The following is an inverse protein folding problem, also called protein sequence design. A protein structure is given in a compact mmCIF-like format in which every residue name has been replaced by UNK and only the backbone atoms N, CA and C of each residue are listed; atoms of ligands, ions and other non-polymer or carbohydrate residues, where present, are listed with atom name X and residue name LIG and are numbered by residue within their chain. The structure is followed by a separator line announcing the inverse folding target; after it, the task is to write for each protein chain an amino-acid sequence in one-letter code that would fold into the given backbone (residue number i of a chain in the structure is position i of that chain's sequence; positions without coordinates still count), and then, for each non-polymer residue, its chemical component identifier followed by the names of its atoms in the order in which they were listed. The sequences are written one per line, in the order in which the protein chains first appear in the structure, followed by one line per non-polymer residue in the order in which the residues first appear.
data_IF_690729010887
#
_entry.id   IF_690729010887
#
_cell.length_a   1.000
_cell.length_b   1.000
_cell.length_c   1.000
_cell.angle_alpha   90.00
_cell.angle_beta   90.00
_cell.angle_gamma   90.00
#
_symmetry.space_group_name_H-M   'P 1'
#
loop_
_entity.id
_entity.type
_entity.pdbx_description
1 polymer ?
#
# COMPACT_ATOMS: atom_id res chain seq x y z
N UNK A 1 -15.59 -12.92 -91.89
CA UNK A 1 -14.60 -13.65 -91.48
C UNK A 1 -13.70 -12.72 -90.96
N UNK A 2 -13.97 -12.82 -89.41
CA UNK A 2 -13.09 -13.97 -88.24
C UNK A 2 -11.87 -12.73 -88.30
N UNK A 3 -11.58 -12.22 -86.69
CA UNK A 3 -10.85 -12.27 -85.60
C UNK A 3 -9.41 -11.24 -86.75
N UNK A 4 -9.47 -10.08 -85.76
CA UNK A 4 -8.17 -10.04 -84.59
C UNK A 4 -8.23 -9.09 -83.43
N UNK A 5 -8.19 -10.09 -82.05
CA UNK A 5 -7.81 -9.23 -80.65
C UNK A 5 -6.65 -9.04 -80.67
N UNK A 6 -5.95 -7.65 -80.61
CA UNK A 6 -4.74 -7.44 -79.74
C UNK A 6 -5.04 -6.30 -79.17
N UNK A 7 -5.43 -5.80 -77.84
CA UNK A 7 -4.84 -5.10 -77.04
C UNK A 7 -3.61 -4.09 -77.16
N UNK A 8 -4.26 -3.30 -77.24
CA UNK A 8 -3.07 -1.86 -76.87
C UNK A 8 -2.95 -1.33 -75.58
N UNK A 9 -2.89 -2.61 -74.87
CA UNK A 9 -1.91 -1.66 -73.81
C UNK A 9 -0.78 -0.76 -74.02
N UNK A 10 -0.90 -0.04 -73.36
CA UNK A 10 0.45 1.22 -73.20
C UNK A 10 0.27 2.45 -72.76
N UNK A 11 0.16 2.69 -71.55
CA UNK A 11 0.55 4.34 -72.07
C UNK A 11 -0.73 5.25 -71.84
N UNK A 12 -1.71 5.49 -70.92
CA UNK A 12 -1.37 7.09 -70.31
C UNK A 12 -2.00 6.59 -68.39
N UNK A 13 -0.94 5.86 -67.66
CA UNK A 13 -1.11 6.26 -66.11
C UNK A 13 -0.71 7.84 -65.91
N UNK A 14 -1.42 9.15 -65.62
CA UNK A 14 -1.21 9.81 -65.16
C UNK A 14 -1.76 10.88 -65.03
N UNK A 15 -2.44 11.07 -63.68
CA UNK A 15 -2.61 12.45 -63.15
C UNK A 15 -4.16 12.98 -63.45
N UNK A 16 -5.15 12.77 -62.88
CA UNK A 16 -6.19 13.91 -62.08
C UNK A 16 -7.22 13.09 -60.95
N UNK A 17 -6.64 12.97 -59.72
CA UNK A 17 -6.68 14.30 -58.85
C UNK A 17 -8.14 14.17 -58.33
N UNK A 18 -8.73 13.22 -57.50
CA UNK A 18 -9.77 13.64 -56.75
C UNK A 18 -9.92 13.05 -55.10
N UNK A 19 -9.63 13.62 -54.24
CA UNK A 19 -9.33 13.39 -53.31
C UNK A 19 -10.08 12.22 -52.56
N UNK A 20 -9.11 11.21 -52.03
CA UNK A 20 -9.49 10.24 -50.96
C UNK A 20 -9.33 10.42 -49.54
N UNK A 21 -9.86 10.89 -48.72
CA UNK A 21 -8.81 10.73 -47.49
C UNK A 21 -8.41 9.48 -46.65
N UNK A 22 -6.96 9.68 -46.58
CA UNK A 22 -6.34 8.49 -45.93
C UNK A 22 -6.69 8.87 -44.76
N UNK A 23 -7.18 8.46 -43.80
CA UNK A 23 -6.86 8.10 -42.31
C UNK A 23 -5.66 8.00 -41.92
N UNK A 24 -4.81 7.80 -41.70
CA UNK A 24 -3.43 7.43 -41.32
C UNK A 24 -3.48 7.20 -39.48
N UNK A 25 -4.24 5.88 -39.77
CA UNK A 25 -4.59 4.90 -38.51
C UNK A 25 -2.97 4.56 -38.01
N UNK A 26 -2.27 5.13 -37.60
CA UNK A 26 -1.26 4.96 -36.89
C UNK A 26 -1.77 3.37 -35.98
N UNK A 27 -0.37 2.47 -36.20
CA UNK A 27 -0.96 1.48 -35.54
C UNK A 27 -0.88 2.25 -34.21
N UNK A 28 -1.79 2.38 -33.09
CA UNK A 28 -0.99 2.22 -31.61
C UNK A 28 -0.76 0.72 -31.28
N UNK A 29 0.24 1.13 -31.20
CA UNK A 29 1.30 -0.20 -30.60
C UNK A 29 0.81 0.38 -28.90
N UNK A 30 0.09 -0.65 -28.72
CA UNK A 30 -0.69 -1.17 -26.97
C UNK A 30 0.96 -1.63 -26.60
N UNK A 31 1.43 -1.24 -26.32
CA UNK A 31 2.42 -1.66 -25.27
C UNK A 31 1.37 -1.91 -23.65
N UNK A 32 1.14 -3.12 -24.03
CA UNK A 32 0.63 -3.80 -22.73
C UNK A 32 1.94 -4.44 -22.04
N UNK A 33 2.12 -2.57 -20.66
CA UNK A 33 3.13 -3.18 -20.04
C UNK A 33 2.03 -4.51 -18.77
N UNK A 34 2.80 -4.77 -19.59
CA UNK A 34 2.70 -6.83 -18.46
C UNK A 34 2.78 -6.13 -16.87
N UNK A 35 1.93 -5.42 -15.98
CA UNK A 35 1.54 -5.82 -14.91
C UNK A 35 2.25 -7.11 -14.33
N UNK A 36 3.41 -6.77 -13.99
CA UNK A 36 4.24 -7.93 -13.09
C UNK A 36 3.39 -7.99 -11.53
N UNK A 37 2.32 -8.56 -11.05
CA UNK A 37 1.62 -8.42 -10.31
C UNK A 37 2.93 -8.97 -9.17
N UNK A 38 4.08 -8.84 -8.91
CA UNK A 38 4.76 -9.50 -7.67
C UNK A 38 3.90 -9.50 -6.12
N UNK A 39 3.39 -10.43 -6.28
CA UNK A 39 2.55 -11.00 -5.03
C UNK A 39 3.40 -11.13 -3.75
N UNK A 40 3.44 -9.68 -2.91
CA UNK A 40 4.50 -10.03 -1.81
C UNK A 40 3.57 -10.58 -1.06
N UNK A 41 3.74 -12.34 -1.07
CA UNK A 41 2.86 -12.92 0.14
C UNK A 41 3.97 -12.58 1.47
N UNK A 42 2.83 -11.45 1.90
CA UNK A 42 2.95 -10.71 3.45
C UNK A 42 3.35 -12.07 4.19
N UNK A 43 3.98 -12.07 4.86
CA UNK A 43 3.84 -13.31 6.00
C UNK A 43 3.33 -13.67 7.12
N UNK A 44 2.69 -14.71 6.61
CA UNK A 44 1.08 -15.13 7.94
C UNK A 44 1.60 -14.19 9.30
N UNK A 45 0.26 -13.65 9.73
CA UNK A 45 0.60 -12.82 10.73
C UNK A 45 0.10 -13.95 11.79
N UNK A 46 1.35 -13.86 12.85
CA UNK A 46 2.12 -15.05 13.58
C UNK A 46 0.62 -14.67 15.01
N UNK A 47 -0.22 -13.97 14.93
CA UNK A 47 -1.28 -14.24 16.32
C UNK A 47 -2.31 -14.04 15.95
N UNK A 48 -3.00 -15.32 17.13
CA UNK A 48 -4.39 -15.83 17.22
C UNK A 48 -5.43 -14.93 17.63
N UNK A 49 -5.36 -14.17 19.07
CA UNK A 49 -6.25 -13.53 19.27
C UNK A 49 -6.50 -12.27 19.23
N UNK A 50 -5.03 -11.45 19.05
CA UNK A 50 -4.83 -10.14 18.48
C UNK A 50 -5.05 -9.88 17.22
N UNK A 51 -5.82 -8.61 16.60
CA UNK A 51 -5.89 -8.40 15.55
C UNK A 51 -4.83 -7.64 15.26
N UNK A 52 -4.73 -7.52 13.73
CA UNK A 52 -3.73 -6.12 13.27
C UNK A 52 -4.14 -4.90 13.79
N UNK A 53 -2.98 -4.17 14.33
CA UNK A 53 -3.23 -2.52 14.95
C UNK A 53 -3.29 -1.20 14.11
N UNK A 54 -2.45 -1.99 13.41
CA UNK A 54 -2.16 -0.99 12.27
C UNK A 54 -3.08 -0.51 11.37
N UNK A 55 -3.52 0.61 10.99
CA UNK A 55 -4.84 1.26 10.41
C UNK A 55 -5.23 0.95 8.73
N UNK A 56 -5.97 -0.15 8.88
CA UNK A 56 -6.41 -0.94 7.30
C UNK A 56 -6.84 0.25 6.23
N UNK A 57 -6.85 1.25 7.05
CA UNK A 57 -7.78 1.93 5.87
C UNK A 57 -6.17 3.07 5.07
N UNK A 58 -5.29 3.12 5.35
CA UNK A 58 -3.58 3.09 5.25
C UNK A 58 -3.86 2.62 3.53
N UNK A 59 -4.08 3.72 2.51
CA UNK A 59 -3.70 3.14 0.89
C UNK A 59 -2.49 3.35 0.29
N UNK A 60 -1.36 4.20 1.17
CA UNK A 60 -0.28 4.67 0.50
C UNK A 60 0.30 6.09 0.58
N UNK A 61 1.62 6.24 0.54
CA UNK A 61 1.78 7.73 0.55
C UNK A 61 1.27 8.26 -0.41
N UNK A 62 0.76 9.32 -0.40
CA UNK A 62 0.12 10.29 -1.10
C UNK A 62 -1.15 9.92 -1.82
N UNK A 63 -1.82 9.01 -1.09
CA UNK A 63 -3.11 8.61 -1.18
C UNK A 63 -4.03 8.76 -0.23
N UNK A 64 -5.34 9.76 -0.35
CA UNK A 64 -5.64 10.27 -1.47
C UNK A 64 -4.96 11.98 -2.30
N UNK A 65 -4.23 12.17 -1.24
CA UNK A 65 -3.16 13.18 -1.25
C UNK A 65 -1.84 13.28 -0.44
N UNK A 66 -0.89 13.88 -0.86
CA UNK A 66 0.10 13.69 0.24
C UNK A 66 0.27 14.48 1.78
N UNK A 67 -0.75 15.05 1.87
CA UNK A 67 -0.86 16.04 3.17
C UNK A 67 -1.54 14.33 4.22
N UNK A 68 -2.25 14.58 3.68
CA UNK A 68 -3.74 13.48 4.07
C UNK A 68 -3.21 11.64 4.19
N UNK A 69 -2.78 11.53 3.34
CA UNK A 69 -2.22 9.82 2.94
C UNK A 69 -1.31 9.32 3.74
N UNK A 70 -1.47 8.20 4.26
CA UNK A 70 -0.34 7.53 5.29
C UNK A 70 -0.35 6.15 4.31
N UNK A 71 0.91 5.74 4.58
CA UNK A 71 1.92 4.75 4.58
C UNK A 71 0.63 3.36 4.50
N UNK A 72 0.81 2.14 3.82
CA UNK A 72 0.18 1.23 3.92
C UNK A 72 1.14 0.47 5.24
N UNK A 73 0.87 -0.51 5.55
CA UNK A 73 1.61 -1.60 6.68
C UNK A 73 3.22 -1.91 6.00
N UNK A 74 2.27 -2.48 4.64
CA UNK A 74 4.00 -3.27 4.31
C UNK A 74 4.95 -1.66 3.98
N UNK A 75 4.11 -0.26 3.30
CA UNK A 75 5.35 0.63 3.42
C UNK A 75 6.01 1.30 4.39
N UNK A 76 5.24 1.45 5.72
CA UNK A 76 5.73 1.78 6.96
C UNK A 76 6.45 0.57 7.90
N UNK A 77 6.86 -0.63 6.98
CA UNK A 77 7.64 -1.54 7.46
C UNK A 77 7.05 -2.66 8.91
N UNK A 78 6.15 -2.60 8.88
CA UNK A 78 5.00 -3.34 10.20
C UNK A 78 5.37 -4.66 9.95
N UNK A 79 5.81 -5.34 11.14
CA UNK A 79 5.83 -6.65 11.66
C UNK A 79 5.53 -6.90 12.57
N UNK A 80 4.75 -8.30 12.44
CA UNK A 80 4.17 -8.54 13.89
C UNK A 80 4.72 -9.84 14.24
N UNK A 81 5.09 -9.61 15.99
CA UNK A 81 6.16 -11.08 16.16
C UNK A 81 5.43 -11.07 17.80
N UNK A 82 5.19 -12.79 17.98
CA UNK A 82 4.68 -13.59 19.00
C UNK A 82 6.16 -13.09 19.96
N UNK A 83 6.06 -13.00 21.30
CA UNK A 83 7.28 -12.96 22.39
C UNK A 83 8.13 -12.21 21.79
N UNK A 84 8.11 -11.53 20.64
CA UNK A 84 9.58 -10.47 20.43
C UNK A 84 10.10 -9.57 21.50
N UNK A 85 8.83 -8.43 22.26
CA UNK A 85 9.61 -7.32 22.62
C UNK A 85 9.66 -7.61 24.06
N UNK A 86 9.42 -9.19 24.86
CA UNK A 86 9.23 -8.80 26.31
C UNK A 86 10.62 -9.11 26.91
N UNK A 87 12.08 -9.09 26.16
CA UNK A 87 13.03 -10.03 26.53
C UNK A 87 13.67 -7.69 26.63
N UNK A 88 13.36 -6.92 25.68
CA UNK A 88 13.46 -5.27 25.83
C UNK A 88 12.40 -5.10 26.90
N UNK A 89 10.99 -5.39 26.91
CA UNK A 89 9.77 -5.01 27.91
C UNK A 89 9.91 -5.70 28.53
N UNK A 90 10.28 -6.05 29.59
CA UNK A 90 9.86 -7.35 30.55
C UNK A 90 8.43 -7.00 31.84
N UNK A 91 8.08 -5.47 31.40
CA UNK A 91 6.35 -5.39 32.02
C UNK A 91 5.59 -5.99 30.63
N UNK A 92 5.54 -6.16 29.69
CA UNK A 92 5.17 -7.12 28.49
C UNK A 92 4.65 -8.21 28.88
N UNK A 93 3.33 -8.70 28.79
CA UNK A 93 2.79 -10.07 29.53
C UNK A 93 3.51 -11.06 28.54
N UNK A 94 4.45 -12.33 29.07
CA UNK A 94 4.46 -13.48 28.15
C UNK A 94 3.59 -13.60 27.31
N UNK A 95 3.36 -14.41 26.22
CA UNK A 95 2.72 -14.61 24.85
C UNK A 95 1.54 -13.29 24.52
N UNK A 96 2.32 -12.59 24.55
CA UNK A 96 1.95 -11.01 23.81
C UNK A 96 2.36 -11.35 22.34
N UNK A 97 1.35 -10.99 21.20
CA UNK A 97 1.47 -10.26 20.27
C UNK A 97 2.62 -8.52 20.65
N UNK A 98 3.24 -8.51 19.34
CA UNK A 98 3.85 -7.19 19.82
C UNK A 98 4.20 -7.14 18.17
N UNK A 99 4.46 -5.51 17.90
CA UNK A 99 5.36 -5.05 16.69
C UNK A 99 5.79 -3.66 17.07
N UNK A 100 6.84 -3.05 16.83
CA UNK A 100 7.77 -2.03 16.50
C UNK A 100 7.56 -1.50 15.55
N UNK A 101 6.69 -0.32 15.45
CA UNK A 101 6.63 0.54 14.89
C UNK A 101 7.98 1.82 14.35
N UNK A 102 8.32 1.86 13.59
CA UNK A 102 9.17 2.78 12.99
C UNK A 102 8.46 4.06 11.88
N UNK A 103 8.09 4.90 12.15
CA UNK A 103 7.21 5.51 10.96
C UNK A 103 8.68 6.18 9.91
N UNK A 104 8.43 5.99 8.34
CA UNK A 104 8.90 6.59 7.41
C UNK A 104 9.57 7.98 7.32
N UNK A 105 10.44 8.78 7.29
CA UNK A 105 11.06 9.62 7.01
C UNK A 105 9.75 10.88 6.73
N UNK A 106 9.67 11.75 7.24
CA UNK A 106 8.40 12.67 6.89
C UNK A 106 6.93 12.72 7.73
N UNK A 107 6.87 11.11 8.15
CA UNK A 107 5.69 10.90 8.20
C UNK A 107 6.01 10.77 10.45
N UNK A 108 5.01 10.76 10.69
CA UNK A 108 4.76 10.68 12.72
C UNK A 108 3.33 9.89 13.32
N UNK A 109 3.90 8.87 14.02
CA UNK A 109 2.93 8.17 14.53
C UNK A 109 1.72 8.72 15.57
N UNK A 110 0.52 8.61 14.80
CA UNK A 110 -0.98 8.79 15.32
C UNK A 110 -1.15 7.78 15.87
N UNK A 111 -1.49 7.44 17.51
CA UNK A 111 -2.23 6.85 17.82
C UNK A 111 -3.60 6.90 18.13
N UNK A 112 -4.46 5.86 18.01
CA UNK A 112 -6.09 6.22 18.03
C UNK A 112 -6.31 5.91 20.03
N UNK A 113 -6.44 6.56 20.98
CA UNK A 113 -6.55 6.10 22.20
C UNK A 113 -8.02 6.61 22.51
N UNK A 114 -8.55 6.12 23.12
CA UNK A 114 -10.27 6.28 24.04
C UNK A 114 -10.86 7.16 22.66
N UNK A 115 -11.00 6.57 21.76
CA UNK A 115 -11.52 7.29 20.19
C UNK A 115 -10.98 8.35 19.71
N UNK A 116 -9.56 9.20 20.64
CA UNK A 116 -8.95 10.39 20.16
C UNK A 116 -7.75 9.88 19.58
N UNK A 117 -7.61 10.66 18.21
CA UNK A 117 -6.36 10.52 17.70
C UNK A 117 -4.99 11.44 18.25
N UNK A 118 -3.85 10.93 18.78
CA UNK A 118 -2.97 11.45 19.13
C UNK A 118 -1.39 11.45 18.18
N UNK A 119 -0.72 12.26 18.43
CA UNK A 119 0.16 12.56 17.31
C UNK A 119 1.36 12.02 18.80
N UNK A 120 2.23 11.10 18.38
CA UNK A 120 3.16 10.85 19.00
C UNK A 120 4.82 10.45 18.50
N UNK A 121 5.62 9.51 19.50
CA UNK A 121 7.03 9.55 18.90
C UNK A 121 7.43 8.30 18.17
N UNK A 122 7.99 8.15 16.71
CA UNK A 122 8.42 6.96 16.25
C UNK A 122 10.01 6.97 16.80
N UNK A 123 10.49 5.60 17.36
CA UNK A 123 9.76 4.19 17.57
C UNK A 123 8.89 3.97 18.24
N UNK A 124 8.09 3.40 18.60
CA UNK A 124 6.85 2.73 19.41
C UNK A 124 7.04 1.31 19.54
N UNK A 125 6.54 1.01 21.02
CA UNK A 125 6.04 0.11 20.32
C UNK A 125 4.53 -0.22 21.30
N UNK A 126 3.95 -1.48 20.59
CA UNK A 126 2.84 -1.53 20.97
C UNK A 126 2.43 -3.36 21.33
N UNK A 127 1.83 -3.61 22.12
CA UNK A 127 1.53 -4.88 22.34
C UNK A 127 0.36 -5.52 22.57
N UNK A 128 -0.33 -6.77 22.06
CA UNK A 128 -1.35 -7.34 22.75
C UNK A 128 -1.22 -8.47 22.74
N UNK A 129 -2.45 -8.72 23.90
CA UNK A 129 -2.46 -9.98 25.27
C UNK A 129 -3.12 -11.04 23.73
N UNK A 130 -2.48 -12.26 24.23
CA UNK A 130 -2.87 -13.22 23.16
C UNK A 130 -4.03 -14.21 24.48
N UNK A 131 -3.86 -14.05 25.75
CA UNK A 131 -4.73 -14.69 26.47
C UNK A 131 -5.03 -13.72 27.53
N UNK A 132 -5.85 -14.49 28.69
CA UNK A 132 -6.58 -13.74 29.90
C UNK A 132 -7.41 -12.76 29.70
N UNK A 133 -7.84 -11.89 30.39
CA UNK A 133 -9.64 -11.45 30.49
C UNK A 133 -9.26 -9.96 29.25
N UNK A 134 -7.80 -9.65 28.99
CA UNK A 134 -7.44 -8.76 28.07
C UNK A 134 -7.40 -8.80 26.86
N UNK A 135 -7.16 -10.41 26.34
CA UNK A 135 -7.12 -11.00 25.33
C UNK A 135 -7.48 -10.21 23.93
N UNK A 136 -6.40 -10.14 22.83
CA UNK A 136 -7.24 -9.23 21.58
C UNK A 136 -7.08 -7.49 21.69
N UNK A 137 -6.60 -7.19 23.32
CA UNK A 137 -6.69 -5.68 23.16
C UNK A 137 -5.21 -4.97 23.20
N UNK A 138 -5.12 -4.08 22.55
CA UNK A 138 -4.17 -3.51 21.78
C UNK A 138 -3.53 -2.21 22.94
N UNK A 139 -2.37 -2.23 23.30
CA UNK A 139 -1.53 -1.29 24.74
C UNK A 139 -0.35 -0.61 23.82
N UNK A 140 -0.31 0.61 24.30
CA UNK A 140 1.61 1.18 24.38
C UNK A 140 1.76 2.05 25.77
N UNK A 141 3.15 2.36 25.84
CA UNK A 141 3.40 2.65 27.25
C UNK A 141 4.55 1.96 27.43
N UNK A 142 5.08 2.78 28.50
CA UNK A 142 6.64 2.57 29.00
C UNK A 142 6.77 1.39 30.51
N UNK A 143 5.43 1.34 30.84
CA UNK A 143 5.58 0.60 31.61
C UNK A 143 4.16 -0.83 32.01
N UNK A 144 3.78 -1.36 32.79
CA UNK A 144 2.40 -1.96 32.57
C UNK A 144 1.19 -1.51 33.52
N UNK A 145 1.67 -0.30 34.08
CA UNK A 145 1.33 0.97 35.41
C UNK A 145 0.96 2.20 34.23
N UNK A 146 1.74 2.37 33.47
CA UNK A 146 1.18 3.56 32.34
C UNK A 146 1.17 2.84 30.92
N UNK A 147 0.51 1.66 30.98
CA UNK A 147 -0.49 1.41 29.78
C UNK A 147 -1.34 2.06 29.19
N UNK A 148 -1.78 2.49 27.97
CA UNK A 148 -2.95 3.06 27.64
C UNK A 148 -3.55 1.89 26.11
N UNK A 149 -4.95 1.57 26.21
CA UNK A 149 -5.73 0.97 25.80
C UNK A 149 -5.37 1.81 24.19
N UNK A 150 -5.10 1.14 23.09
CA UNK A 150 -5.33 1.94 21.57
C UNK A 150 -5.93 0.83 20.61
N UNK A 151 -6.41 1.81 19.68
CA UNK A 151 -7.44 0.84 18.93
C UNK A 151 -6.72 0.86 17.39
N UNK A 152 -6.62 1.69 17.01
CA UNK A 152 -5.50 2.10 16.19
C UNK A 152 -4.39 2.60 15.84
N UNK A 153 -3.22 2.42 15.31
CA UNK A 153 -2.13 3.22 14.59
C UNK A 153 -1.53 3.61 13.29
N UNK A 154 -1.09 4.53 12.91
CA UNK A 154 -0.65 4.48 11.58
C UNK A 154 0.33 5.98 11.66
N UNK A 155 1.12 5.55 10.81
CA UNK A 155 1.77 6.61 10.43
C UNK A 155 1.24 7.58 9.18
N UNK A 156 1.33 9.45 9.68
CA UNK A 156 0.79 10.20 8.99
C UNK A 156 1.88 11.47 8.45
N UNK A 157 1.85 11.69 7.36
CA UNK A 157 2.58 12.67 7.59
C UNK A 157 2.65 14.03 8.09
N UNK A 158 4.02 14.55 8.58
CA UNK A 158 4.03 15.96 9.46
C UNK A 158 3.98 16.87 8.17
N UNK A 159 2.71 17.31 8.48
CA UNK A 159 2.55 18.38 7.42
C UNK A 159 3.21 19.62 8.37
N UNK A 160 4.50 20.25 7.85
CA UNK A 160 5.00 21.56 8.31
C UNK A 160 3.88 22.86 7.84
N UNK A 161 3.50 23.30 9.09
CA UNK A 161 2.85 24.43 7.99
C UNK A 161 4.10 25.44 7.67
#
# INVERSE_FOLDING_TARGET
MIYHITILFTSFVIVVYACIPTQNVDPVTTTTVATTTTTVTEPPFPCSACPKIYDPACQGLGIPNLLTGCPTAAEAGITYALNAVIALFPFVPANSCSTVIVCPPTTTLEYVVLGTKLLGGSPAIAWCEETGPNAGKWYTGVSFIARIEMYSLSCVPIISG
#
